data_IF_734256057632
#
_entry.id   IF_734256057632
#
_cell.length_a   1.000
_cell.length_b   1.000
_cell.length_c   1.000
_cell.angle_alpha   90.00
_cell.angle_beta   90.00
_cell.angle_gamma   90.00
#
_symmetry.space_group_name_H-M   'P 1'
#
loop_
_entity.id
_entity.type
_entity.pdbx_description
1 polymer ?
#
# COMPACT_ATOMS: atom_id res chain seq x y z
N UNK A 1 -6.58 17.09 8.08
CA UNK A 1 -5.60 16.21 8.90
C UNK A 1 -5.41 15.00 9.00
N UNK A 2 -4.80 13.90 9.52
CA UNK A 2 -5.12 12.73 9.22
C UNK A 2 -6.54 12.15 10.01
N UNK A 3 -6.89 10.85 10.03
CA UNK A 3 -8.20 10.40 10.30
C UNK A 3 -8.23 10.23 11.87
N UNK A 4 -6.97 10.45 12.37
CA UNK A 4 -7.07 10.74 14.02
C UNK A 4 -7.82 12.05 14.51
N UNK A 5 -7.84 13.21 13.43
CA UNK A 5 -8.65 14.20 13.81
C UNK A 5 -10.07 14.13 13.84
N UNK A 6 -10.64 13.17 13.60
CA UNK A 6 -12.03 12.65 13.82
C UNK A 6 -12.52 11.96 15.55
N UNK A 7 -11.50 12.06 16.72
CA UNK A 7 -11.45 11.31 17.49
C UNK A 7 -11.60 12.24 18.42
N UNK A 8 -10.97 13.78 18.16
CA UNK A 8 -11.50 15.05 19.41
C UNK A 8 -12.41 16.00 18.68
N UNK A 9 -13.22 15.79 17.73
CA UNK A 9 -13.94 16.80 17.18
C UNK A 9 -13.48 17.50 16.09
N UNK A 10 -14.14 17.52 14.57
CA UNK A 10 -13.42 18.04 13.74
C UNK A 10 -13.99 19.56 12.91
N UNK A 11 -12.70 20.44 12.98
CA UNK A 11 -13.38 21.64 12.27
C UNK A 11 -14.06 21.78 11.18
N UNK A 12 -15.24 22.64 10.86
CA UNK A 12 -15.92 22.66 10.00
C UNK A 12 -15.57 22.86 8.33
N UNK A 13 -14.25 23.28 8.50
CA UNK A 13 -13.64 23.34 7.22
C UNK A 13 -12.06 22.52 6.73
N UNK A 14 -12.05 21.49 7.79
CA UNK A 14 -11.51 20.47 7.95
C UNK A 14 -11.32 19.43 6.41
N UNK A 15 -10.37 18.96 6.00
CA UNK A 15 -10.35 17.57 4.89
C UNK A 15 -9.54 16.61 5.96
N UNK A 16 -10.35 15.22 5.93
CA UNK A 16 -9.73 13.86 6.54
C UNK A 16 -8.79 13.58 5.39
N UNK A 17 -7.26 12.95 5.78
CA UNK A 17 -6.99 11.82 4.96
C UNK A 17 -6.96 10.44 6.06
N UNK A 18 -8.01 10.01 5.13
CA UNK A 18 -8.40 8.38 5.49
C UNK A 18 -6.87 7.35 5.19
N UNK A 19 -6.16 7.25 5.86
CA UNK A 19 -5.28 6.40 6.02
C UNK A 19 -5.09 4.95 6.43
N UNK A 20 -5.75 4.83 7.26
CA UNK A 20 -5.70 3.16 8.35
C UNK A 20 -6.40 2.45 7.27
N UNK A 21 -7.32 2.82 6.55
CA UNK A 21 -8.55 2.69 5.96
C UNK A 21 -9.37 3.48 5.35
N UNK A 22 -10.30 2.75 5.14
CA UNK A 22 -11.63 3.76 4.46
C UNK A 22 -12.25 4.27 5.16
N UNK A 23 -12.78 3.61 6.45
CA UNK A 23 -13.85 3.85 7.63
C UNK A 23 -13.46 5.67 8.23
N UNK A 24 -12.31 6.51 7.97
CA UNK A 24 -12.23 7.56 8.47
C UNK A 24 -12.39 8.82 7.77
N UNK A 25 -12.79 8.15 5.76
CA UNK A 25 -12.86 8.84 4.97
C UNK A 25 -14.16 8.81 5.12
N UNK A 26 -15.22 7.61 5.16
CA UNK A 26 -16.52 7.36 5.40
C UNK A 26 -17.29 8.23 5.96
N UNK A 27 -16.66 8.35 7.82
CA UNK A 27 -17.39 9.23 8.47
C UNK A 27 -16.73 10.57 8.17
N UNK A 28 -15.67 10.82 7.44
CA UNK A 28 -15.93 12.05 7.10
C UNK A 28 -17.09 12.67 6.19
N UNK A 29 -17.04 12.08 5.44
CA UNK A 29 -18.08 12.22 4.06
C UNK A 29 -19.28 12.25 4.76
N UNK A 30 -19.75 11.36 5.35
CA UNK A 30 -21.13 11.47 6.45
C UNK A 30 -21.14 12.46 6.79
N UNK A 31 -20.35 12.78 7.43
CA UNK A 31 -20.58 13.81 8.21
C UNK A 31 -20.58 15.33 7.75
N UNK A 32 -20.34 15.24 6.34
CA UNK A 32 -20.77 16.65 5.66
C UNK A 32 -19.06 16.89 5.19
N UNK A 33 -17.56 16.82 5.88
CA UNK A 33 -16.71 16.90 5.31
C UNK A 33 -16.23 16.38 4.04
N UNK A 34 -14.82 17.13 3.60
CA UNK A 34 -14.47 16.28 2.68
C UNK A 34 -13.51 15.29 3.33
N UNK A 35 -12.97 14.23 2.38
CA UNK A 35 -11.73 13.02 1.99
C UNK A 35 -11.28 13.24 1.48
N UNK A 36 -9.68 12.42 1.57
CA UNK A 36 -8.60 12.36 0.79
C UNK A 36 -8.39 11.63 1.01
N UNK A 37 -8.65 9.96 0.14
CA UNK A 37 -7.93 8.42 0.16
C UNK A 37 -7.04 8.70 0.04
N UNK A 38 -6.12 7.44 1.11
CA UNK A 38 -4.72 7.66 1.22
C UNK A 38 -4.81 6.10 2.30
N UNK A 39 -5.63 5.17 2.08
CA UNK A 39 -5.52 3.52 3.00
C UNK A 39 -3.97 3.11 2.88
N UNK A 40 -3.29 2.69 3.32
CA UNK A 40 -2.22 1.93 3.52
C UNK A 40 -2.17 0.89 2.54
N UNK A 41 -2.74 -0.26 2.85
CA UNK A 41 -3.45 -1.07 1.59
C UNK A 41 -2.99 -0.89 0.30
N UNK A 42 -3.64 0.55 -0.38
CA UNK A 42 -3.31 0.59 -1.71
C UNK A 42 -2.05 1.91 -1.84
N UNK A 43 -1.90 3.09 -1.10
CA UNK A 43 -1.48 4.22 -1.17
C UNK A 43 -0.02 4.35 -0.64
N UNK A 44 0.68 3.34 0.17
CA UNK A 44 1.98 3.36 1.08
C UNK A 44 2.70 3.05 -0.06
N UNK A 45 3.48 3.70 -0.45
CA UNK A 45 4.45 3.07 -1.81
C UNK A 45 6.22 3.07 -0.90
N UNK A 46 6.18 3.17 0.10
CA UNK A 46 7.68 2.92 1.26
C UNK A 46 7.61 1.13 1.48
N UNK A 47 5.82 0.71 0.74
CA UNK A 47 6.20 -1.02 1.01
C UNK A 47 6.87 -1.58 -0.09
N UNK A 48 7.01 -2.58 0.10
CA UNK A 48 7.61 -3.86 -0.73
C UNK A 48 6.56 -3.69 -2.08
N UNK A 49 7.28 -4.02 -3.36
CA UNK A 49 6.25 -3.60 -4.51
C UNK A 49 6.83 -5.14 -5.12
N UNK A 50 7.52 -5.79 -4.91
CA UNK A 50 7.70 -7.02 -5.38
C UNK A 50 8.14 -7.78 -4.42
N UNK A 51 8.79 -8.96 -4.72
CA UNK A 51 8.86 -10.08 -3.68
C UNK A 51 10.54 -9.75 -2.81
N UNK A 52 10.03 -9.47 -1.38
CA UNK A 52 11.14 -9.06 -0.80
C UNK A 52 12.53 -9.37 -0.84
N UNK A 53 12.73 -10.69 -1.35
CA UNK A 53 14.09 -10.80 -1.57
C UNK A 53 15.17 -10.10 -3.11
N UNK A 54 14.04 -9.63 -3.87
CA UNK A 54 14.78 -9.42 -4.88
C UNK A 54 14.72 -7.42 -4.55
N UNK A 55 14.15 -7.19 -3.70
CA UNK A 55 14.34 -5.78 -3.74
C UNK A 55 15.15 -5.17 -2.45
N UNK A 56 15.36 -3.81 -2.77
CA UNK A 56 15.93 -2.97 -1.90
C UNK A 56 15.35 -2.67 -0.39
N UNK A 57 15.94 -3.23 0.64
CA UNK A 57 14.92 -2.91 2.01
C UNK A 57 14.22 -1.93 1.73
N UNK A 58 12.64 -2.06 2.35
CA UNK A 58 11.72 -1.39 2.70
C UNK A 58 10.92 -1.73 4.46
N UNK A 59 10.31 -0.71 4.94
CA UNK A 59 9.84 -0.63 5.80
C UNK A 59 8.37 -2.10 6.20
N UNK A 60 8.32 -2.69 4.95
CA UNK A 60 7.39 -4.02 5.19
C UNK A 60 6.74 -4.23 4.56
N UNK A 61 5.67 -4.85 4.41
CA UNK A 61 4.12 -5.27 3.65
C UNK A 61 4.57 -5.27 2.31
N UNK A 62 3.59 -5.48 1.39
CA UNK A 62 3.26 -5.92 -0.06
C UNK A 62 2.16 -5.03 -0.87
N UNK A 63 2.76 -4.29 -1.34
CA UNK A 63 1.71 -3.45 -2.30
C UNK A 63 1.98 -3.65 -4.13
N UNK A 64 2.27 -4.50 -4.87
CA UNK A 64 2.51 -4.59 -6.19
C UNK A 64 1.88 -3.45 -6.75
N UNK A 65 1.89 -3.25 -8.14
CA UNK A 65 1.65 -2.45 -8.90
C UNK A 65 -0.32 -2.62 -9.24
N UNK A 66 -0.45 -4.07 -9.51
CA UNK A 66 -1.57 -4.52 -9.88
C UNK A 66 -2.34 -4.19 -8.61
N UNK A 67 -2.34 -4.32 -7.41
CA UNK A 67 -2.89 -3.93 -6.34
C UNK A 67 -3.52 -2.70 -5.81
N UNK A 68 -2.15 -1.39 -6.66
CA UNK A 68 -2.14 -0.06 -6.51
C UNK A 68 -3.52 0.67 -7.49
N UNK A 69 -3.14 -0.36 -8.99
CA UNK A 69 -4.29 0.07 -10.01
C UNK A 69 -5.86 -0.81 -9.83
N UNK A 70 -6.11 -1.71 -8.80
CA UNK A 70 -7.04 -2.24 -8.43
C UNK A 70 -8.36 -1.15 -7.31
N UNK A 71 -7.51 -0.24 -7.21
CA UNK A 71 -7.91 0.40 -5.83
C UNK A 71 -9.19 1.24 -6.67
N UNK A 72 -10.14 1.57 -5.85
CA UNK A 72 -11.14 3.10 -6.09
C UNK A 72 -11.52 3.32 -4.70
N UNK A 73 -10.97 4.92 -5.15
CA UNK A 73 -11.24 5.91 -3.59
C UNK A 73 -12.13 6.42 -3.51
N UNK A 74 -13.30 6.00 -4.05
CA UNK A 74 -15.02 6.03 -3.71
C UNK A 74 -15.76 4.83 -3.47
N UNK A 75 -15.59 4.52 -2.16
CA UNK A 75 -16.07 3.42 -1.16
C UNK A 75 -17.74 3.08 -1.92
N UNK A 76 -18.26 1.86 -2.56
CA UNK A 76 -19.37 1.51 -2.52
C UNK A 76 -20.50 1.48 -1.83
N UNK A 77 -20.31 2.04 -0.20
CA UNK A 77 -21.21 2.20 0.45
C UNK A 77 -21.82 3.48 0.87
N UNK A 78 -20.79 4.48 0.02
CA UNK A 78 -21.39 6.05 -0.09
C UNK A 78 -22.70 6.56 -1.39
N UNK A 79 -23.76 7.34 -0.41
CA UNK A 79 -24.47 8.13 -1.43
C UNK A 79 -24.08 8.71 -2.71
N UNK A 80 -24.27 8.77 -3.73
CA UNK A 80 -24.10 10.09 -4.70
C UNK A 80 -23.64 11.33 -4.21
N UNK A 81 -24.01 11.75 -3.32
CA UNK A 81 -23.76 13.42 -2.90
C UNK A 81 -22.65 13.02 -1.53
N UNK A 82 -22.58 11.82 -0.81
CA UNK A 82 -21.31 11.33 0.01
C UNK A 82 -20.06 11.66 -0.95
N UNK A 83 -19.83 10.76 -2.60
CA UNK A 83 -18.93 10.46 -3.05
C UNK A 83 -18.64 12.09 -3.71
N UNK A 84 -19.12 12.75 -4.07
CA UNK A 84 -18.98 14.17 -4.09
C UNK A 84 -17.62 14.94 -3.49
N UNK A 85 -17.89 14.29 -1.80
CA UNK A 85 -17.03 14.99 -0.77
C UNK A 85 -15.58 14.05 -1.17
N UNK A 86 -15.75 13.09 -1.48
CA UNK A 86 -14.27 12.36 -1.86
C UNK A 86 -13.37 13.32 -2.91
N UNK A 87 -12.15 14.01 -2.53
CA UNK A 87 -11.31 14.88 -3.27
C UNK A 87 -10.88 14.21 -4.14
N UNK A 88 -10.42 12.73 -4.25
CA UNK A 88 -9.51 12.25 -4.39
C UNK A 88 -8.61 11.24 -3.51
N UNK A 89 -7.45 10.46 -4.35
CA UNK A 89 -6.70 9.42 -3.27
C UNK A 89 -5.22 10.28 -3.38
N UNK A 90 -4.50 10.05 -2.61
CA UNK A 90 -3.13 10.17 -2.46
C UNK A 90 -1.96 9.30 -1.76
N UNK A 91 -0.80 8.91 -3.00
CA UNK A 91 -0.04 7.85 -2.22
C UNK A 91 0.90 8.32 -1.52
N UNK A 92 1.76 7.95 -0.52
CA UNK A 92 2.55 8.27 0.41
C UNK A 92 3.83 7.69 0.21
N UNK A 93 4.60 8.05 0.64
CA UNK A 93 6.37 7.78 0.86
C UNK A 93 6.84 7.74 1.68
N UNK A 94 6.92 7.29 2.19
CA UNK A 94 7.97 7.61 4.24
C UNK A 94 9.32 6.88 3.81
N UNK A 95 10.44 7.84 4.27
CA UNK A 95 11.64 7.71 4.02
C UNK A 95 12.89 6.73 4.82
N UNK A 96 12.17 6.13 5.80
CA UNK A 96 12.77 5.59 6.56
C UNK A 96 13.77 4.70 6.47
N UNK A 97 13.71 3.80 5.04
CA UNK A 97 14.51 2.70 4.76
C UNK A 97 14.81 3.42 3.23
N UNK A 98 14.67 4.82 2.63
CA UNK A 98 14.55 5.09 1.25
C UNK A 98 16.25 5.92 1.52
N UNK A 99 17.10 5.98 1.56
CA UNK A 99 18.57 6.80 1.59
C UNK A 99 18.67 7.75 0.30
N UNK A 100 18.09 7.69 -0.93
CA UNK A 100 18.49 7.92 -1.96
C UNK A 100 17.57 8.68 -2.84
N UNK A 101 17.92 9.27 -4.03
CA UNK A 101 16.87 9.79 -4.91
C UNK A 101 16.12 9.15 -5.89
N UNK A 102 17.57 8.19 -6.14
CA UNK A 102 17.02 7.22 -6.83
C UNK A 102 16.36 5.60 -6.25
N UNK A 103 16.43 5.59 -5.02
CA UNK A 103 14.94 4.98 -4.50
C UNK A 103 13.90 5.38 -4.21
N UNK A 104 13.93 6.84 -4.06
CA UNK A 104 12.59 7.63 -3.99
C UNK A 104 11.96 7.08 -6.00
N UNK A 105 12.74 7.35 -6.48
CA UNK A 105 12.02 6.84 -8.06
C UNK A 105 11.88 5.22 -8.16
N UNK A 106 12.40 4.68 -7.62
CA UNK A 106 12.35 3.13 -7.85
C UNK A 106 10.99 2.54 -6.91
N UNK A 107 11.11 3.45 -5.64
CA UNK A 107 10.03 2.88 -5.04
C UNK A 107 8.75 3.44 -5.46
N UNK A 108 8.06 4.88 -5.87
CA UNK A 108 7.60 5.51 -6.37
C UNK A 108 6.62 4.45 -8.05
N UNK A 109 7.83 4.40 -8.90
CA UNK A 109 7.78 4.41 -10.18
C UNK A 109 7.66 2.74 -10.45
N UNK A 110 6.56 2.28 -11.04
CA UNK A 110 5.44 2.87 -11.56
C UNK A 110 4.29 3.14 -10.88
N UNK A 111 4.22 2.51 -9.62
CA UNK A 111 3.00 2.28 -9.34
C UNK A 111 1.97 3.75 -8.72
N UNK A 112 3.23 4.90 -8.72
CA UNK A 112 2.40 6.66 -9.28
C UNK A 112 1.61 6.72 -10.53
N UNK A 113 1.98 5.67 -11.40
CA UNK A 113 1.31 5.96 -12.94
C UNK A 113 0.31 5.16 -12.51
N UNK A 114 -0.09 3.60 -11.77
CA UNK A 114 -1.51 3.27 -11.31
C UNK A 114 -1.84 4.47 -10.54
N UNK A 115 -1.55 4.90 -9.54
CA UNK A 115 -2.22 5.88 -9.13
C UNK A 115 -2.60 7.31 -9.48
N UNK A 116 -1.97 7.71 -10.21
CA UNK A 116 -2.44 8.64 -11.50
C UNK A 116 -4.04 8.48 -12.21
N UNK A 117 -3.76 7.31 -12.78
CA UNK A 117 -4.93 6.58 -13.97
C UNK A 117 -6.38 6.10 -12.86
N UNK A 118 -5.84 5.68 -10.93
CA UNK A 118 -7.07 5.46 -10.48
C UNK A 118 -7.56 6.95 -10.18
N UNK A 119 -7.16 8.31 -10.19
CA UNK A 119 -7.74 9.52 -9.99
C UNK A 119 -7.82 9.93 -10.83
N UNK A 120 -8.28 9.57 -12.32
CA UNK A 120 -8.47 10.48 -13.04
C UNK A 120 -9.09 9.70 -13.92
N UNK A 121 -9.34 7.80 -14.03
CA UNK A 121 -10.30 7.06 -14.96
C UNK A 121 -11.38 6.46 -13.82
N UNK A 122 -12.64 6.67 -14.90
CA UNK A 122 -13.74 6.79 -14.10
C UNK A 122 -13.70 4.70 -13.66
N UNK A 123 -13.70 4.45 -12.79
CA UNK A 123 -13.69 2.09 -12.77
C UNK A 123 -13.86 1.54 -13.50
N UNK A 124 -14.76 1.77 -14.42
CA UNK A 124 -15.88 0.78 -15.34
C UNK A 124 -14.83 1.11 -16.84
N UNK A 125 -13.56 2.08 -17.06
CA UNK A 125 -12.82 2.54 -18.02
C UNK A 125 -11.68 1.34 -17.52
N UNK A 126 -11.41 1.37 -16.48
CA UNK A 126 -10.00 1.14 -15.91
C UNK A 126 -9.95 -0.79 -16.80
N UNK A 127 -8.53 -0.58 -17.13
CA UNK A 127 -8.38 -2.24 -18.12
C UNK A 127 -6.54 -2.74 -17.54
N UNK A 128 -6.53 -3.71 -16.49
CA UNK A 128 -5.26 -4.15 -16.07
C UNK A 128 -4.45 -4.79 -17.19
N UNK A 129 -4.57 -4.98 -18.26
CA UNK A 129 -4.01 -5.74 -19.09
C UNK A 129 -3.36 -4.47 -20.26
N UNK A 130 -4.66 -3.21 -20.53
CA UNK A 130 -3.73 -2.41 -21.63
C UNK A 130 -2.71 -1.39 -20.37
N UNK A 131 -3.51 -0.92 -19.15
CA UNK A 131 -2.60 -0.03 -18.22
C UNK A 131 -1.14 -0.77 -17.95
N UNK A 132 -1.21 -2.28 -18.09
CA UNK A 132 0.37 -2.79 -17.36
C UNK A 132 1.19 -2.93 -18.95
N UNK A 133 0.82 -3.17 -20.38
CA UNK A 133 1.45 -2.51 -21.12
C UNK A 133 1.75 -1.05 -21.04
N UNK A 134 1.18 -0.29 -20.94
CA UNK A 134 1.62 1.21 -20.61
C UNK A 134 2.58 1.48 -19.71
N UNK A 135 2.43 1.09 -18.41
CA UNK A 135 3.27 0.91 -17.88
C UNK A 135 4.66 0.39 -18.17
N UNK A 136 4.62 -0.53 -18.38
CA UNK A 136 6.13 -1.49 -19.40
C UNK A 136 6.37 -0.27 -20.55
N UNK A 137 6.12 0.50 -21.30
CA UNK A 137 6.25 1.27 -22.14
C UNK A 137 7.28 2.11 -21.49
N UNK A 138 5.89 3.34 -20.54
CA UNK A 138 6.49 4.15 -19.63
C UNK A 138 7.94 4.03 -18.45
N UNK A 139 8.18 2.86 -18.20
CA UNK A 139 9.32 2.47 -17.40
C UNK A 139 10.53 2.42 -18.23
N UNK A 140 10.24 1.78 -19.76
CA UNK A 140 11.33 1.87 -20.51
C UNK A 140 11.85 3.33 -20.81
N UNK A 141 10.29 4.07 -20.85
CA UNK A 141 10.70 5.47 -21.26
C UNK A 141 11.45 6.17 -20.09
N UNK A 142 11.08 6.12 -18.78
CA UNK A 142 11.60 6.56 -17.48
C UNK A 142 13.52 6.76 -17.84
N UNK A 143 13.55 5.30 -17.55
CA UNK A 143 14.78 4.63 -17.85
C UNK A 143 15.46 5.57 -19.01
N UNK A 144 15.03 5.51 -19.96
CA UNK A 144 16.11 6.32 -21.06
C UNK A 144 16.10 7.15 -20.97
N UNK A 145 15.59 8.23 -20.31
CA UNK A 145 15.44 9.70 -19.35
C UNK A 145 16.46 9.76 -18.50
N UNK A 146 16.90 8.62 -17.75
CA UNK A 146 17.94 8.52 -16.80
C UNK A 146 17.40 8.19 -15.40
N UNK A 147 16.44 8.22 -15.21
CA UNK A 147 15.17 7.46 -13.71
C UNK A 147 15.10 6.07 -13.49
N UNK A 148 15.58 5.44 -12.29
CA UNK A 148 15.51 4.43 -11.72
C UNK A 148 14.19 3.81 -11.13
N UNK A 149 13.10 3.78 -12.08
CA UNK A 149 11.96 2.78 -11.68
C UNK A 149 12.06 1.43 -11.34
N UNK A 150 11.18 0.82 -10.43
CA UNK A 150 11.13 -0.92 -10.50
C UNK A 150 11.29 -1.62 -12.06
N UNK A 151 12.49 -2.32 -12.81
CA UNK A 151 12.15 -2.66 -13.83
C UNK A 151 10.83 -3.67 -13.62
N UNK A 152 9.74 -3.13 -13.74
CA UNK A 152 8.29 -4.32 -14.44
C UNK A 152 8.56 -4.84 -15.16
N UNK A 153 9.82 -5.73 -16.01
CA UNK A 153 9.38 -6.64 -17.02
C UNK A 153 10.50 -7.98 -16.11
N UNK A 154 10.90 -7.39 -15.02
CA UNK A 154 11.39 -8.30 -14.38
C UNK A 154 10.15 -9.23 -12.67
N UNK A 155 9.59 -8.05 -12.85
CA UNK A 155 7.89 -8.27 -11.72
C UNK A 155 8.38 -10.18 -11.41
N UNK A 156 8.25 -10.24 -10.55
CA UNK A 156 7.87 -11.87 -9.72
C UNK A 156 6.36 -12.08 -9.58
N UNK A 157 5.40 -11.14 -9.03
CA UNK A 157 4.63 -10.78 -9.10
C UNK A 157 3.52 -11.73 -7.61
N UNK A 158 5.07 -12.56 -6.70
CA UNK A 158 4.34 -13.16 -6.14
C UNK A 158 5.43 -12.77 -4.54
N UNK A 159 4.97 -13.30 -3.54
CA UNK A 159 5.81 -13.58 -2.45
C UNK A 159 6.14 -14.73 -1.90
N UNK A 160 6.58 -15.73 -2.68
CA UNK A 160 7.03 -16.86 -3.16
C UNK A 160 7.89 -17.30 -1.13
N UNK A 161 8.19 -16.61 -0.96
CA UNK A 161 9.39 -17.05 0.84
C UNK A 161 7.91 -16.73 1.20
N UNK A 162 7.25 -16.04 1.62
CA UNK A 162 5.46 -16.17 2.37
C UNK A 162 5.20 -17.66 2.46
N UNK A 163 5.33 -18.10 1.83
CA UNK A 163 4.62 -19.55 1.29
C UNK A 163 5.37 -20.51 1.37
N UNK A 164 6.58 -20.83 1.42
CA UNK A 164 7.54 -21.55 1.52
C UNK A 164 8.29 -21.84 3.21
N UNK A 165 7.87 -22.87 3.64
CA UNK A 165 8.85 -23.02 4.75
C UNK A 165 9.76 -23.28 4.82
N UNK A 166 10.69 -22.81 6.02
CA UNK A 166 12.34 -22.72 5.96
C UNK A 166 12.70 -23.82 7.13
N UNK A 167 13.57 -24.04 7.24
CA UNK A 167 14.38 -25.20 7.76
C UNK A 167 15.08 -24.33 8.73
N UNK A 168 15.04 -24.11 10.02
CA UNK A 168 15.96 -23.42 11.04
C UNK A 168 16.04 -24.42 12.24
N UNK A 169 16.89 -23.86 13.08
CA UNK A 169 17.03 -24.93 14.76
C UNK A 169 16.05 -24.72 15.74
N UNK A 170 15.07 -23.54 15.08
CA UNK A 170 14.24 -22.90 16.24
C UNK A 170 12.91 -23.72 15.53
N UNK A 171 12.53 -24.47 14.30
CA UNK A 171 11.80 -25.33 13.78
C UNK A 171 10.97 -26.77 14.87
N UNK A 172 9.74 -25.94 15.08
CA UNK A 172 8.81 -26.74 16.10
C UNK A 172 8.72 -26.48 17.66
N UNK A 173 10.04 -25.78 17.89
CA UNK A 173 10.18 -25.67 19.34
C UNK A 173 9.23 -24.59 20.30
N UNK A 174 8.99 -25.19 21.56
CA UNK A 174 8.32 -24.64 22.47
C UNK A 174 8.68 -23.08 22.52
N UNK A 175 7.86 -21.89 22.18
CA UNK A 175 8.48 -20.70 22.28
C UNK A 175 7.57 -20.22 24.26
N UNK A 176 8.50 -19.54 24.74
CA UNK A 176 8.02 -19.02 26.52
C UNK A 176 8.03 -17.24 25.76
N UNK A 177 6.65 -16.82 25.63
CA UNK A 177 6.81 -15.69 25.72
C UNK A 177 6.94 -14.91 27.46
N UNK A 178 7.87 -14.00 27.71
CA UNK A 178 7.83 -13.62 29.44
C UNK A 178 7.06 -12.28 29.32
N UNK A 179 6.62 -12.01 28.08
CA UNK A 179 5.63 -10.56 28.47
C UNK A 179 4.35 -11.52 27.23
N UNK A 180 2.87 -10.41 27.53
CA UNK A 180 1.30 -10.99 26.61
C UNK A 180 2.40 -10.13 25.10
N UNK A 181 2.47 -10.95 24.04
CA UNK A 181 2.30 -10.11 22.99
C UNK A 181 0.87 -9.31 22.41
N UNK A 182 1.57 -8.20 21.69
CA UNK A 182 0.35 -7.35 21.02
C UNK A 182 -0.37 -7.62 20.93
N UNK A 183 -1.75 -7.72 20.59
CA UNK A 183 -2.94 -7.82 19.96
C UNK A 183 -2.72 -7.29 18.41
N UNK A 184 -2.32 -6.44 18.14
CA UNK A 184 -1.95 -6.45 16.71
C UNK A 184 -1.18 -7.05 15.99
N UNK A 185 -0.48 -7.79 16.50
CA UNK A 185 0.53 -8.59 16.14
C UNK A 185 0.39 -10.14 17.10
N UNK A 186 -0.68 -11.22 16.80
CA UNK A 186 -0.87 -11.95 17.95
C UNK A 186 -0.01 -12.93 17.84
N UNK A 187 0.75 -13.52 17.55
CA UNK A 187 1.89 -14.39 17.14
C UNK A 187 1.47 -15.73 16.90
N UNK A 188 0.38 -16.01 15.98
CA UNK A 188 -0.44 -16.71 16.08
C UNK A 188 -0.63 -18.36 17.21
N UNK A 189 -1.18 -17.38 18.29
CA UNK A 189 -0.84 -18.48 19.75
C UNK A 189 0.28 -19.32 19.85
N UNK A 190 1.39 -18.47 19.67
CA UNK A 190 2.92 -19.34 20.09
C UNK A 190 3.86 -19.63 18.61
N UNK A 191 3.12 -19.60 17.97
CA UNK A 191 3.93 -20.81 16.52
C UNK A 191 4.50 -19.33 15.55
N UNK A 192 4.08 -18.58 15.69
CA UNK A 192 4.71 -17.79 14.55
C UNK A 192 6.45 -17.88 14.23
N UNK A 193 7.25 -17.82 15.67
CA UNK A 193 8.55 -17.51 15.44
C UNK A 193 9.32 -18.74 15.37
N UNK A 194 8.60 -20.17 15.02
CA UNK A 194 9.02 -21.78 14.86
C UNK A 194 8.25 -22.22 13.96
N UNK A 195 6.90 -22.03 13.53
CA UNK A 195 6.46 -22.88 12.31
C UNK A 195 7.67 -22.74 11.18
N UNK A 196 8.56 -21.81 11.15
CA UNK A 196 9.17 -22.39 9.80
C UNK A 196 8.24 -21.70 8.71
N UNK A 197 7.61 -20.80 8.63
CA UNK A 197 7.66 -19.45 7.56
C UNK A 197 7.60 -17.70 8.17
N UNK A 198 8.39 -17.79 7.18
CA UNK A 198 8.77 -16.38 6.66
C UNK A 198 7.55 -15.33 7.00
N UNK A 199 7.48 -14.53 7.97
CA UNK A 199 6.28 -13.50 7.81
C UNK A 199 6.24 -12.60 7.34
N UNK A 200 5.10 -12.22 7.40
CA UNK A 200 5.13 -10.58 5.77
C UNK A 200 5.53 -9.45 7.13
#
# INVERSE_FOLDING_TARGET
GWDEILQGGIAPNATVMSWRGEEGGIAAVTSGHHAIMTPGAYCYLDSYQDAPYSQPEAIGGYLPLKKVYAYDPVPASLTAEQAKLVYGVQGNLWVEYIPTPEHVEYMIYPRMLALAEVAWSAPERKSWPDFHTRALSAVADLQKKGYHPFDLSKEIGSRPESLQSVSHLALGKKVIYNSPYSSHYPAQGNTALTDGIRGD
#
